data_IF_004008130276
#
_entry.id   IF_004008130276
#
_cell.length_a   1.000
_cell.length_b   1.000
_cell.length_c   1.000
_cell.angle_alpha   90.00
_cell.angle_beta   90.00
_cell.angle_gamma   90.00
#
_symmetry.space_group_name_H-M   'P 1'
#
loop_
_entity.id
_entity.type
_entity.pdbx_description
1 polymer ?
#
# COMPACT_ATOMS: atom_id res chain seq x y z
N UNK A 1 81.41 30.12 23.39
CA UNK A 1 80.16 29.09 22.42
C UNK A 1 78.91 28.83 23.34
N UNK A 2 77.58 29.46 22.87
CA UNK A 2 76.02 29.23 22.75
C UNK A 2 75.67 29.07 24.06
N UNK A 3 74.64 30.11 23.82
CA UNK A 3 73.30 29.88 22.96
C UNK A 3 72.08 31.11 23.76
N UNK A 4 71.55 31.96 24.09
CA UNK A 4 69.97 32.26 23.87
C UNK A 4 68.85 32.01 24.75
N UNK A 5 68.36 32.82 25.60
CA UNK A 5 67.31 33.90 25.71
C UNK A 5 65.98 32.85 25.17
N UNK A 6 65.12 32.61 25.91
CA UNK A 6 63.58 33.41 25.55
C UNK A 6 62.54 32.29 26.36
N UNK A 7 62.36 32.98 27.80
CA UNK A 7 60.40 32.79 28.33
C UNK A 7 59.15 33.26 27.29
N UNK A 8 58.68 32.01 27.15
CA UNK A 8 57.41 32.30 26.10
C UNK A 8 56.18 31.30 27.09
N UNK A 9 55.26 32.21 27.91
CA UNK A 9 53.86 31.87 28.61
C UNK A 9 52.97 31.55 27.06
N UNK A 10 52.78 30.37 26.90
CA UNK A 10 51.67 29.91 25.89
C UNK A 10 49.82 29.74 26.36
N UNK A 11 49.64 30.54 26.62
CA UNK A 11 48.58 30.89 26.65
C UNK A 11 47.33 30.27 25.79
N UNK A 12 46.66 29.01 26.45
CA UNK A 12 45.49 28.04 25.09
C UNK A 12 44.50 28.80 25.92
N UNK A 13 44.17 29.78 25.12
CA UNK A 13 42.71 29.99 25.03
C UNK A 13 41.34 28.87 24.93
N UNK A 14 40.61 28.70 25.46
CA UNK A 14 39.72 27.73 25.46
C UNK A 14 38.59 28.29 23.88
N UNK A 15 39.05 27.33 22.80
CA UNK A 15 37.91 27.54 21.67
C UNK A 15 37.07 26.45 22.18
N UNK A 16 36.07 26.76 22.86
CA UNK A 16 34.65 26.15 23.30
C UNK A 16 34.21 25.88 22.00
N UNK A 17 34.46 25.51 20.48
CA UNK A 17 33.60 25.52 19.61
C UNK A 17 32.21 25.19 19.50
N UNK A 18 31.36 26.06 19.64
CA UNK A 18 29.68 25.32 19.34
C UNK A 18 29.48 24.89 18.24
N UNK A 19 29.94 23.71 17.99
CA UNK A 19 29.43 23.02 16.93
C UNK A 19 28.07 23.09 17.47
N UNK A 20 27.08 23.99 16.63
CA UNK A 20 26.17 24.73 16.44
C UNK A 20 25.47 22.89 15.54
N UNK A 21 24.86 22.18 16.20
CA UNK A 21 24.28 21.17 16.03
C UNK A 21 22.77 21.78 15.17
N UNK A 22 22.96 22.34 14.41
CA UNK A 22 21.43 22.71 13.23
C UNK A 22 20.99 20.99 13.31
N UNK A 23 20.10 21.32 14.03
CA UNK A 23 18.84 19.95 14.07
C UNK A 23 18.16 20.49 12.52
N UNK A 24 19.14 19.67 11.93
CA UNK A 24 18.00 19.69 10.48
C UNK A 24 16.72 18.72 10.61
N UNK A 25 15.52 19.75 10.35
CA UNK A 25 14.54 19.60 11.12
C UNK A 25 14.25 18.42 9.12
N UNK A 26 14.81 17.43 9.32
CA UNK A 26 14.62 16.26 7.87
C UNK A 26 13.37 16.19 8.03
N UNK A 27 12.24 16.70 7.04
CA UNK A 27 11.13 17.16 6.89
C UNK A 27 11.00 15.00 6.81
N UNK A 28 10.22 14.67 7.29
CA UNK A 28 9.87 13.33 7.31
C UNK A 28 8.69 13.13 6.23
N UNK A 29 9.40 12.17 5.21
CA UNK A 29 8.88 11.96 4.00
C UNK A 29 8.83 10.52 3.74
N UNK A 30 7.99 9.96 3.54
CA UNK A 30 7.78 8.39 2.88
C UNK A 30 8.92 8.22 2.08
N UNK A 31 9.48 6.39 2.32
CA UNK A 31 10.98 6.50 1.82
C UNK A 31 10.74 4.89 1.61
N UNK A 32 11.25 4.25 0.42
CA UNK A 32 11.79 3.02 0.73
C UNK A 32 12.11 2.48 2.02
N UNK A 33 12.79 2.92 2.47
CA UNK A 33 13.89 2.72 3.73
C UNK A 33 12.59 2.29 5.34
N UNK A 34 11.30 3.39 5.05
CA UNK A 34 10.26 2.42 6.00
C UNK A 34 9.69 1.72 5.32
N UNK A 35 9.58 1.45 3.98
CA UNK A 35 8.55 0.54 3.37
C UNK A 35 8.31 -0.86 4.29
N UNK A 36 7.00 -1.24 4.72
CA UNK A 36 7.21 -2.53 5.29
C UNK A 36 6.29 -3.56 4.45
N UNK A 37 6.14 -4.90 4.45
CA UNK A 37 5.52 -5.88 3.85
C UNK A 37 4.66 -6.58 4.87
N UNK A 38 3.06 -6.24 4.66
CA UNK A 38 2.88 -7.93 5.64
C UNK A 38 1.81 -8.22 4.43
N UNK A 39 1.44 -9.75 5.28
CA UNK A 39 0.08 -10.90 4.44
C UNK A 39 -0.94 -10.31 5.24
N UNK A 40 -2.64 -10.31 4.66
CA UNK A 40 -3.40 -10.41 4.80
C UNK A 40 -4.52 -11.84 4.83
N UNK A 41 -5.09 -12.85 5.46
CA UNK A 41 -5.76 -13.28 4.80
C UNK A 41 -7.24 -12.94 5.65
N UNK A 42 -8.51 -12.95 4.07
CA UNK A 42 -9.37 -11.92 5.08
C UNK A 42 -10.94 -12.82 4.34
N UNK A 43 -11.13 -13.69 5.29
CA UNK A 43 -12.81 -14.42 5.42
C UNK A 43 -13.49 -13.81 5.05
N UNK A 44 -14.62 -14.04 3.99
CA UNK A 44 -16.03 -13.16 3.42
C UNK A 44 -16.70 -14.16 3.55
N UNK A 45 -17.88 -14.81 4.32
CA UNK A 45 -19.25 -15.12 3.84
C UNK A 45 -19.98 -14.82 2.76
N UNK A 46 -20.83 -15.73 2.25
CA UNK A 46 -21.25 -15.52 1.46
C UNK A 46 -22.41 -14.94 1.46
N UNK A 47 -22.96 -13.68 0.69
CA UNK A 47 -23.40 -12.33 1.00
C UNK A 47 -23.25 -11.34 2.11
N UNK A 48 -22.01 -11.56 2.80
CA UNK A 48 -21.61 -11.03 3.55
C UNK A 48 -20.79 -9.94 3.18
N UNK A 49 -20.71 -8.91 3.99
CA UNK A 49 -19.29 -7.79 3.77
C UNK A 49 -18.37 -7.48 5.09
N UNK A 50 -17.28 -7.67 4.96
CA UNK A 50 -16.16 -7.56 6.07
C UNK A 50 -15.22 -6.09 5.67
N UNK A 51 -15.03 -5.50 6.51
CA UNK A 51 -14.37 -4.25 6.49
C UNK A 51 -12.96 -4.41 7.00
N UNK A 52 -12.04 -4.25 6.30
CA UNK A 52 -10.91 -4.23 6.71
C UNK A 52 -9.92 -3.44 7.00
N UNK A 53 -8.98 -3.11 7.76
CA UNK A 53 -7.89 -2.36 8.04
C UNK A 53 -6.98 -2.86 7.85
N UNK A 54 -5.84 -1.54 7.01
CA UNK A 54 -4.16 -2.35 6.58
C UNK A 54 -3.51 -1.29 7.51
N UNK A 55 -3.98 -0.67 8.48
CA UNK A 55 -2.89 -0.42 9.44
C UNK A 55 -2.90 -1.06 10.60
N UNK A 56 -4.15 -1.37 11.43
CA UNK A 56 -4.11 -2.99 12.18
C UNK A 56 -3.94 -3.90 11.65
N UNK A 57 -4.05 -4.41 10.81
CA UNK A 57 -4.41 -5.51 9.71
C UNK A 57 -5.04 -6.62 10.37
N UNK A 58 -6.40 -5.79 10.58
CA UNK A 58 -7.04 -6.76 11.58
C UNK A 58 -8.90 -6.13 10.71
N UNK A 59 -9.85 -7.24 10.77
CA UNK A 59 -11.56 -6.63 10.76
C UNK A 59 -11.69 -5.70 11.62
N UNK A 60 -12.38 -5.12 11.09
CA UNK A 60 -13.01 -3.63 11.88
C UNK A 60 -14.68 -3.46 11.54
N UNK A 61 -15.09 -2.59 12.26
CA UNK A 61 -16.35 -1.87 12.32
C UNK A 61 -16.76 -1.31 10.55
N UNK A 62 -17.89 -1.35 10.34
CA UNK A 62 -18.14 -0.67 8.75
C UNK A 62 -17.44 0.65 8.73
N UNK A 63 -17.29 1.59 9.69
CA UNK A 63 -17.12 2.96 10.04
C UNK A 63 -15.76 3.25 9.99
N UNK A 64 -14.88 2.13 10.42
CA UNK A 64 -13.73 1.73 10.75
C UNK A 64 -12.40 1.17 9.79
N UNK A 65 -13.22 0.74 9.24
CA UNK A 65 -12.30 -0.46 7.94
C UNK A 65 -11.93 0.32 6.48
N UNK A 66 -10.60 0.67 6.61
CA UNK A 66 -9.87 1.40 5.04
C UNK A 66 -10.98 0.34 3.85
N UNK A 67 -10.88 -0.70 3.59
CA UNK A 67 -11.86 -1.30 2.52
C UNK A 67 -12.52 -2.02 2.89
N UNK A 68 -13.58 -2.47 2.35
CA UNK A 68 -14.86 -3.13 2.15
C UNK A 68 -14.65 -4.90 1.28
N UNK A 69 -15.32 -5.66 1.62
CA UNK A 69 -14.89 -6.59 0.67
C UNK A 69 -16.18 -7.08 0.58
N UNK A 70 -16.88 -7.96 -0.39
CA UNK A 70 -17.85 -8.94 -0.35
C UNK A 70 -17.33 -10.70 -0.36
N UNK A 71 -18.32 -11.64 -0.31
CA UNK A 71 -18.31 -12.94 -0.57
C UNK A 71 -18.07 -12.75 -2.38
N UNK A 72 -18.11 -14.08 -2.75
CA UNK A 72 -17.50 -14.61 -4.17
C UNK A 72 -18.86 -14.33 -4.84
N UNK A 73 -20.08 -13.85 -4.93
CA UNK A 73 -21.11 -14.06 -5.85
C UNK A 73 -21.51 -12.46 -5.93
N UNK A 74 -20.99 -11.74 -6.85
CA UNK A 74 -20.48 -10.58 -6.99
C UNK A 74 -19.33 -9.50 -6.34
N UNK A 75 -17.94 -10.21 -6.28
CA UNK A 75 -16.99 -9.73 -5.32
C UNK A 75 -16.81 -9.13 -5.74
N UNK A 76 -16.46 -7.79 -4.65
CA UNK A 76 -15.87 -6.27 -5.42
C UNK A 76 -14.91 -6.07 -3.52
N UNK A 77 -14.08 -5.19 -4.31
CA UNK A 77 -13.43 -4.52 -3.59
C UNK A 77 -13.72 -3.11 -2.89
N UNK A 78 -14.12 -2.58 -2.15
CA UNK A 78 -14.51 -0.97 -1.90
C UNK A 78 -13.64 -0.19 -1.05
N UNK A 79 -13.70 1.05 -1.48
CA UNK A 79 -12.94 2.05 -0.94
C UNK A 79 -14.03 2.56 0.45
N UNK A 80 -13.93 1.95 1.72
CA UNK A 80 -15.05 2.37 2.92
C UNK A 80 -14.60 3.76 3.40
N UNK A 81 -13.70 4.16 3.29
CA UNK A 81 -13.14 5.34 4.07
C UNK A 81 -12.75 6.45 3.07
N UNK A 82 -13.62 6.99 1.86
CA UNK A 82 -13.44 8.31 0.83
C UNK A 82 -13.63 9.59 1.37
N UNK A 83 -13.63 10.00 2.02
CA UNK A 83 -13.54 10.86 3.32
C UNK A 83 -11.59 11.25 3.76
N UNK A 84 -10.92 9.78 4.01
CA UNK A 84 -9.80 9.59 4.38
C UNK A 84 -8.91 9.33 3.18
N UNK A 85 -9.04 8.70 2.24
CA UNK A 85 -8.18 8.03 1.39
C UNK A 85 -9.09 7.80 -0.31
N UNK A 86 -8.20 8.22 -0.84
CA UNK A 86 -8.87 7.71 -2.17
C UNK A 86 -8.23 6.10 -2.80
N UNK A 87 -8.42 5.53 -3.91
CA UNK A 87 -8.49 4.06 -4.29
C UNK A 87 -8.21 4.54 -6.15
N UNK A 88 -7.28 3.87 -6.11
CA UNK A 88 -7.29 3.59 -6.94
C UNK A 88 -6.45 2.52 -7.84
N UNK A 89 -5.64 1.95 -8.66
CA UNK A 89 -4.89 0.63 -9.45
C UNK A 89 -3.91 1.52 -10.18
N UNK A 90 -2.92 0.31 -10.01
CA UNK A 90 -1.84 0.63 -11.54
C UNK A 90 -1.66 -0.96 -12.20
N UNK A 91 -1.28 -1.23 -12.97
CA UNK A 91 -1.21 -1.88 -13.66
C UNK A 91 0.97 -2.58 -13.92
N UNK A 92 1.69 -3.30 -13.54
CA UNK A 92 3.22 -3.09 -13.55
C UNK A 92 3.76 -4.60 -13.67
N UNK A 93 3.89 -5.15 -14.73
CA UNK A 93 4.49 -5.90 -15.56
C UNK A 93 6.08 -6.81 -14.35
N UNK A 94 6.19 -7.77 -13.98
CA UNK A 94 7.81 -8.74 -13.68
C UNK A 94 8.03 -7.64 -12.82
N UNK A 95 7.14 -6.99 -11.92
CA UNK A 95 7.63 -6.59 -10.77
C UNK A 95 6.89 -7.29 -9.67
N UNK A 96 7.32 -7.76 -8.33
CA UNK A 96 6.77 -7.74 -7.20
C UNK A 96 6.65 -7.09 -6.09
N UNK A 97 5.60 -7.04 -5.33
CA UNK A 97 5.21 -5.73 -4.30
C UNK A 97 6.28 -5.45 -3.61
N UNK A 98 7.35 -6.60 -3.11
CA UNK A 98 8.21 -6.05 -2.12
C UNK A 98 9.24 -5.57 -3.09
N UNK A 99 9.63 -5.34 -4.20
CA UNK A 99 10.32 -4.34 -5.44
C UNK A 99 9.49 -3.37 -5.99
N UNK A 100 8.64 -3.24 -5.48
CA UNK A 100 7.97 -2.07 -6.04
C UNK A 100 8.46 -0.84 -5.11
N UNK A 101 9.07 0.04 -5.62
CA UNK A 101 9.51 1.28 -4.66
C UNK A 101 8.75 2.82 -4.99
N UNK A 102 8.48 3.36 -3.54
CA UNK A 102 7.68 4.69 -3.71
C UNK A 102 7.94 5.68 -5.49
N UNK A 103 9.70 5.42 -5.64
CA UNK A 103 9.37 6.47 -7.01
C UNK A 103 8.72 5.96 -8.07
N UNK A 104 8.31 4.52 -8.02
CA UNK A 104 7.82 4.00 -9.47
C UNK A 104 6.39 4.11 -8.99
N UNK A 105 5.96 4.34 -7.96
CA UNK A 105 4.15 4.66 -7.73
C UNK A 105 4.16 6.01 -7.53
N UNK A 106 4.98 6.81 -7.61
CA UNK A 106 4.95 8.58 -7.42
C UNK A 106 5.08 8.92 -9.14
N UNK A 107 5.46 8.17 -9.73
CA UNK A 107 5.50 8.42 -11.33
C UNK A 107 4.29 7.21 -12.18
N UNK A 108 3.78 6.35 -11.55
CA UNK A 108 2.58 5.92 -12.32
C UNK A 108 1.41 6.62 -12.66
N UNK A 109 1.07 6.43 -13.55
CA UNK A 109 -0.37 6.60 -14.17
C UNK A 109 -1.57 6.15 -13.20
N UNK A 110 -2.29 6.39 -11.79
CA UNK A 110 -2.94 5.77 -11.15
C UNK A 110 -4.48 6.16 -11.64
N UNK A 111 -5.03 4.81 -11.85
CA UNK A 111 -6.26 5.02 -12.56
C UNK A 111 -7.01 4.96 -11.17
N UNK A 112 -7.79 5.90 -11.27
CA UNK A 112 -9.01 6.45 -10.19
C UNK A 112 -10.00 4.98 -10.07
N UNK A 113 -10.32 4.39 -9.31
CA UNK A 113 -11.59 3.62 -8.84
C UNK A 113 -12.31 3.77 -7.47
N UNK A 114 -12.97 4.11 -7.16
CA UNK A 114 -13.23 3.80 -5.76
C UNK A 114 -13.71 2.17 -5.74
N UNK A 115 -13.93 1.45 -6.53
CA UNK A 115 -14.83 -0.22 -6.49
C UNK A 115 -14.05 -0.79 -7.37
N UNK A 116 -13.70 -2.04 -6.98
CA UNK A 116 -13.16 -2.99 -8.19
C UNK A 116 -13.85 -4.23 -7.89
N UNK A 117 -14.42 -4.91 -9.08
CA UNK A 117 -15.08 -6.23 -9.15
C UNK A 117 -14.35 -7.09 -9.93
N UNK A 118 -15.29 -8.59 -10.16
CA UNK A 118 -14.51 -9.67 -10.25
C UNK A 118 -15.07 -9.64 -11.83
N UNK A 119 -14.25 -9.98 -12.78
CA UNK A 119 -14.72 -10.25 -13.99
C UNK A 119 -14.77 -11.86 -14.14
N UNK A 120 -16.29 -11.88 -14.30
CA UNK A 120 -16.78 -12.88 -14.81
C UNK A 120 -17.72 -13.42 -16.18
N UNK A 121 -16.91 -13.05 -17.08
CA UNK A 121 -17.38 -13.03 -18.65
C UNK A 121 -17.19 -14.11 -18.88
N UNK A 122 -15.85 -14.99 -18.38
CA UNK A 122 -16.02 -16.45 -19.21
C UNK A 122 -17.10 -17.16 -18.60
N UNK A 123 -18.31 -16.83 -17.71
CA UNK A 123 -19.58 -17.74 -16.59
C UNK A 123 -21.05 -17.63 -18.61
N UNK A 124 -21.75 -18.48 -18.60
CA UNK A 124 -22.70 -18.45 -19.22
C UNK A 124 -23.43 -17.52 -19.01
N UNK A 125 -23.88 -16.51 -19.39
CA UNK A 125 -25.32 -15.67 -19.39
C UNK A 125 -24.79 -14.27 -18.49
N UNK A 126 -23.02 -14.04 -17.92
CA UNK A 126 -22.40 -13.08 -17.78
C UNK A 126 -22.41 -12.04 -18.38
N UNK A 127 -22.43 -10.81 -17.46
CA UNK A 127 -22.58 -9.18 -18.37
C UNK A 127 -20.92 -8.98 -17.78
N UNK A 128 -20.00 -8.66 -18.59
CA UNK A 128 -18.87 -8.08 -18.56
C UNK A 128 -18.94 -7.05 -16.58
N UNK A 129 -17.67 -6.91 -16.03
CA UNK A 129 -17.82 -5.87 -15.35
C UNK A 129 -18.19 -4.40 -15.38
N UNK A 130 -18.64 -3.56 -15.27
CA UNK A 130 -18.56 -1.99 -15.68
C UNK A 130 -17.40 -1.43 -14.75
N UNK A 131 -17.36 -2.28 -13.81
CA UNK A 131 -16.31 -1.39 -12.69
C UNK A 131 -15.01 -2.35 -13.35
N UNK A 132 -13.81 -1.69 -12.96
CA UNK A 132 -12.48 -2.39 -13.18
C UNK A 132 -11.97 -3.70 -12.56
N UNK A 133 -11.48 -4.51 -12.98
CA UNK A 133 -11.30 -5.84 -12.01
C UNK A 133 -10.33 -6.49 -11.35
N UNK A 134 -10.04 -6.57 -10.03
CA UNK A 134 -9.23 -7.09 -9.59
C UNK A 134 -8.79 -8.34 -9.14
N UNK A 135 -10.20 -9.30 -9.81
CA UNK A 135 -9.96 -11.06 -9.85
C UNK A 135 -10.64 -11.15 -10.99
N UNK A 136 -10.35 -12.12 -11.07
CA UNK A 136 -10.95 -13.20 -12.34
C UNK A 136 -11.20 -14.28 -11.63
N UNK A 137 -12.72 -14.35 -12.57
CA UNK A 137 -13.43 -15.98 -12.25
C UNK A 137 -13.88 -16.81 -13.89
N UNK A 138 -13.33 -17.78 -13.55
CA UNK A 138 -12.81 -18.58 -14.78
C UNK A 138 -13.62 -19.75 -14.58
N UNK A 139 -14.69 -19.64 -15.21
CA UNK A 139 -16.19 -20.70 -15.30
C UNK A 139 -15.57 -21.90 -16.03
N UNK A 140 -14.62 -21.93 -16.81
CA UNK A 140 -14.10 -22.88 -17.95
C UNK A 140 -13.05 -23.87 -17.55
N UNK A 141 -12.13 -23.40 -16.60
CA UNK A 141 -10.94 -23.78 -15.51
C UNK A 141 -11.47 -23.92 -14.35
N UNK A 142 -12.49 -25.38 -14.02
CA UNK A 142 -13.04 -25.50 -12.72
C UNK A 142 -13.92 -24.13 -11.64
N UNK A 143 -14.24 -23.26 -12.25
CA UNK A 143 -14.62 -22.37 -11.34
C UNK A 143 -14.02 -21.74 -10.55
N UNK A 144 -12.04 -21.97 -11.26
CA UNK A 144 -11.16 -20.85 -10.55
C UNK A 144 -11.03 -19.45 -9.95
N UNK A 145 -10.65 -19.31 -9.55
CA UNK A 145 -10.47 -17.55 -9.04
C UNK A 145 -8.86 -17.35 -9.19
N UNK A 146 -8.65 -16.44 -9.80
CA UNK A 146 -7.47 -15.48 -10.07
C UNK A 146 -7.70 -14.13 -9.31
N UNK A 147 -6.17 -13.52 -9.30
CA UNK A 147 -5.67 -12.05 -9.16
C UNK A 147 -6.06 -11.62 -10.78
N UNK A 148 -6.41 -10.81 -10.50
CA UNK A 148 -5.81 -10.24 -11.73
C UNK A 148 -4.37 -9.58 -12.28
N UNK A 149 -3.60 -10.02 -13.63
CA UNK A 149 -2.40 -10.39 -13.44
C UNK A 149 -1.98 -8.44 -13.22
N UNK A 150 -0.93 -8.68 -12.71
CA UNK A 150 -0.17 -7.56 -12.61
C UNK A 150 -0.72 -5.78 -11.89
N UNK A 151 -1.49 -6.53 -11.70
CA UNK A 151 -3.00 -5.47 -10.56
C UNK A 151 -1.89 -4.80 -9.49
N UNK A 152 -1.71 -3.53 -8.99
CA UNK A 152 -1.69 -3.15 -8.03
C UNK A 152 -2.89 -2.21 -7.38
N UNK A 153 -3.58 -2.73 -6.50
CA UNK A 153 -4.35 -1.42 -5.55
C UNK A 153 -3.54 -0.31 -4.79
N UNK A 154 -3.84 0.54 -5.07
CA UNK A 154 -3.60 2.13 -3.97
C UNK A 154 -4.36 2.81 -3.43
N UNK A 155 -4.29 2.97 -2.01
CA UNK A 155 -4.65 3.47 -0.94
C UNK A 155 -3.80 4.85 -0.63
N UNK A 156 -4.44 6.23 -1.25
CA UNK A 156 -3.63 7.29 -0.82
C UNK A 156 -4.65 8.66 -0.10
N UNK A 157 -3.56 9.15 0.39
CA UNK A 157 -4.30 10.77 0.84
C UNK A 157 -3.60 12.16 -0.22
N UNK A 158 -4.77 12.67 -0.49
CA UNK A 158 -4.91 13.75 -1.13
C UNK A 158 -5.19 13.79 -2.47
N UNK A 159 -4.68 14.68 -3.91
CA UNK A 159 -5.04 14.14 -5.20
C UNK A 159 -4.56 13.25 -5.77
N UNK A 160 -3.30 13.13 -5.58
CA UNK A 160 -2.13 12.06 -6.13
C UNK A 160 -1.56 11.71 -5.06
N UNK A 161 -0.98 10.02 -5.34
CA UNK A 161 0.07 9.92 -4.10
C UNK A 161 1.41 10.84 -4.06
N UNK A 162 1.48 11.55 -3.41
CA UNK A 162 2.62 12.28 -2.68
C UNK A 162 3.21 11.40 -1.47
N UNK A 163 5.01 11.99 -1.31
CA UNK A 163 5.77 11.81 -0.40
C UNK A 163 5.73 12.56 0.94
N UNK A 164 4.99 13.22 0.76
CA UNK A 164 4.65 14.76 1.72
C UNK A 164 3.24 13.60 2.80
N UNK A 165 2.91 12.95 2.38
CA UNK A 165 1.90 11.80 3.12
C UNK A 165 2.08 11.26 4.35
N UNK A 166 1.49 10.98 5.42
CA UNK A 166 1.50 10.05 6.82
C UNK A 166 1.92 8.27 6.63
N UNK A 167 0.82 8.27 5.28
CA UNK A 167 0.70 7.12 5.07
C UNK A 167 0.59 6.61 3.34
N UNK A 168 1.08 5.32 2.93
CA UNK A 168 0.55 5.03 1.87
C UNK A 168 0.17 3.80 1.14
N UNK A 169 -0.29 3.13 1.39
CA UNK A 169 -0.83 1.51 1.07
C UNK A 169 -0.57 1.14 -0.47
N UNK A 170 0.12 0.12 -0.79
CA UNK A 170 -0.06 -0.81 -1.97
C UNK A 170 -0.33 -2.03 -1.80
N UNK A 171 -1.62 -2.38 -2.30
CA UNK A 171 -1.90 -3.74 -1.96
C UNK A 171 -2.08 -4.94 -3.20
N UNK A 172 -2.17 -6.22 -3.17
CA UNK A 172 -1.80 -6.92 -4.54
C UNK A 172 -2.45 -8.45 -3.82
N UNK A 173 -3.42 -8.93 -4.51
CA UNK A 173 -4.16 -10.14 -4.31
C UNK A 173 -3.34 -11.13 -4.78
N UNK A 174 -2.95 -12.09 -3.61
CA UNK A 174 -1.83 -13.26 -3.65
C UNK A 174 -2.40 -14.47 -4.20
N UNK A 175 -3.80 -14.23 -3.90
CA UNK A 175 -4.75 -15.86 -4.31
C UNK A 175 -6.27 -15.73 -3.82
N UNK A 176 -7.03 -15.95 -4.20
CA UNK A 176 -8.50 -16.44 -3.95
C UNK A 176 -8.66 -17.41 -3.74
N UNK A 177 -9.96 -18.03 -2.88
CA UNK A 177 -10.30 -19.18 -2.85
C UNK A 177 -11.86 -18.65 -2.60
N UNK A 178 -13.06 -19.30 -3.64
CA UNK A 178 -13.79 -19.36 -3.53
C UNK A 178 -14.61 -21.04 -3.18
N UNK A 179 -15.16 -21.28 -1.73
CA UNK A 179 -15.87 -21.98 -1.27
C UNK A 179 -17.54 -21.86 -1.11
N UNK A 180 -18.37 -22.75 -1.70
CA UNK A 180 -20.07 -22.35 -1.89
C UNK A 180 -20.16 -20.61 -1.71
N UNK A 181 -19.85 -20.19 -2.66
CA UNK A 181 -19.92 -18.67 -2.27
C UNK A 181 -19.02 -17.77 -1.55
N UNK A 182 -18.63 -18.15 -0.38
CA UNK A 182 -17.57 -17.61 0.58
C UNK A 182 -16.35 -17.41 -0.60
N UNK A 183 -15.48 -16.28 0.08
CA UNK A 183 -14.63 -15.91 0.01
C UNK A 183 -13.62 -16.02 0.72
N UNK A 184 -12.25 -16.62 0.75
CA UNK A 184 -10.44 -15.88 1.17
C UNK A 184 -10.26 -15.17 0.13
N UNK A 185 -9.40 -13.71 1.11
CA UNK A 185 -8.82 -13.33 -0.31
C UNK A 185 -7.48 -13.47 1.04
N UNK A 186 -6.08 -13.51 -0.06
CA UNK A 186 -4.58 -13.33 0.27
C UNK A 186 -4.30 -12.57 0.03
N UNK A 187 -3.87 -11.44 0.75
CA UNK A 187 -2.88 -10.40 0.29
C UNK A 187 -1.84 -9.91 0.16
N UNK A 188 -1.13 -9.34 -0.35
CA UNK A 188 0.16 -9.12 0.03
C UNK A 188 -0.38 -7.50 0.17
N UNK A 189 0.55 -6.77 1.81
CA UNK A 189 0.50 -5.41 1.43
C UNK A 189 1.97 -4.85 1.73
N UNK A 190 1.88 -3.84 0.96
CA UNK A 190 3.19 -2.66 0.96
C UNK A 190 2.95 -1.29 1.50
N UNK A 191 2.99 -0.64 3.26
CA UNK A 191 2.88 0.26 3.40
C UNK A 191 4.32 0.81 3.36
N UNK A 192 4.08 2.17 3.44
CA UNK A 192 4.80 3.16 3.25
C UNK A 192 4.62 4.13 4.64
N UNK A 193 5.80 4.65 5.75
CA UNK A 193 5.01 5.29 6.87
C UNK A 193 6.30 6.28 6.71
N UNK A 194 5.79 7.58 7.40
CA UNK A 194 7.06 8.53 7.51
C UNK A 194 7.71 7.92 9.50
#
# INVERSE_FOLDING_TARGET
MNRLFKAVALVCALVVGFTSCSKDDVEKKLSDTTATTSTATIQVPSGAKVYYDFKTNSTQEKDKGMISLSGMYGSTLENNLPGNYKMGYLDKENVSIEKLTLSMILSSDIKAANKLGIDASSAPGASPSTDPTWIIYDFKNNHAVYPTANRYIVMYKGEKPNDSADELYIIQAAGITALKGDATYNLNVKKFTK
#
